data_IF_824890100495
#
_entry.id   IF_824890100495
#
_cell.length_a   1.000
_cell.length_b   1.000
_cell.length_c   1.000
_cell.angle_alpha   90.00
_cell.angle_beta   90.00
_cell.angle_gamma   90.00
#
_symmetry.space_group_name_H-M   'P 1'
#
loop_
_entity.id
_entity.type
_entity.pdbx_description
1 polymer ?
#
# COMPACT_ATOMS: atom_id res chain seq x y z
N UNK A 1 -3.88 -2.05 3.56
CA UNK A 1 -5.11 -1.72 2.44
C UNK A 1 -4.81 -0.44 2.05
N UNK A 2 -4.89 0.71 2.61
CA UNK A 2 -4.80 2.05 2.23
C UNK A 2 -3.59 2.15 0.99
N UNK A 3 -2.53 2.10 1.95
CA UNK A 3 -1.08 2.29 0.68
C UNK A 3 -0.99 0.97 0.05
N UNK A 4 -1.30 0.27 -0.27
CA UNK A 4 -1.77 -0.93 -1.28
C UNK A 4 -2.49 -0.20 -2.73
N UNK A 5 -3.94 0.48 -1.94
CA UNK A 5 -4.58 0.73 -3.24
C UNK A 5 -3.97 2.06 -3.89
N UNK A 6 -2.84 2.72 -2.85
CA UNK A 6 -2.12 3.71 -3.42
C UNK A 6 -1.30 3.81 -4.71
N UNK A 7 -0.49 2.39 -4.32
CA UNK A 7 0.73 1.97 -4.91
C UNK A 7 -0.31 0.82 -6.40
N UNK A 8 -1.37 0.33 -6.42
CA UNK A 8 -2.31 0.62 -7.70
C UNK A 8 -2.84 1.94 -8.62
N UNK A 9 -2.74 2.28 -7.40
CA UNK A 9 -3.27 4.48 -8.67
C UNK A 9 -1.98 4.45 -8.88
N UNK A 10 -0.71 4.85 -8.75
CA UNK A 10 0.58 4.83 -8.89
C UNK A 10 0.90 4.17 -10.59
N UNK A 11 0.93 2.62 -10.03
CA UNK A 11 1.12 1.93 -11.01
C UNK A 11 0.09 2.30 -11.99
N UNK A 12 -1.63 2.86 -12.30
CA UNK A 12 -2.21 2.47 -13.15
C UNK A 12 -1.95 4.40 -14.44
N UNK A 13 -1.63 5.17 -13.50
CA UNK A 13 -1.26 6.35 -13.94
C UNK A 13 0.55 5.76 -14.99
N UNK A 14 0.68 5.09 -14.32
CA UNK A 14 2.52 4.61 -14.83
C UNK A 14 2.19 3.90 -16.31
N UNK A 15 1.34 2.93 -16.45
CA UNK A 15 1.05 2.19 -17.39
C UNK A 15 0.97 3.12 -18.86
N UNK A 16 -0.25 3.37 -19.18
CA UNK A 16 -0.53 4.07 -20.05
C UNK A 16 0.47 5.04 -20.64
N UNK A 17 0.87 5.88 -19.81
CA UNK A 17 2.28 6.97 -19.63
C UNK A 17 3.36 6.48 -20.28
N UNK A 18 3.59 5.01 -19.78
CA UNK A 18 4.68 4.22 -20.18
C UNK A 18 4.57 4.11 -22.32
N UNK A 19 3.28 3.37 -22.30
CA UNK A 19 2.71 2.87 -23.51
C UNK A 19 2.60 4.31 -24.42
N UNK A 20 2.30 5.55 -24.20
CA UNK A 20 2.45 6.70 -24.94
C UNK A 20 3.78 7.41 -25.01
N UNK A 21 4.73 7.07 -24.31
CA UNK A 21 5.83 7.37 -24.44
C UNK A 21 6.50 6.21 -25.98
N UNK A 22 5.97 4.93 -26.03
CA UNK A 22 6.15 3.98 -27.01
C UNK A 22 7.12 2.69 -26.28
N UNK A 23 7.24 2.22 -24.93
CA UNK A 23 7.61 1.61 -24.29
C UNK A 23 6.29 0.98 -23.66
N UNK A 24 5.77 0.14 -24.86
CA UNK A 24 5.06 -0.83 -25.21
C UNK A 24 5.49 -2.02 -24.07
N UNK A 25 6.37 -2.69 -23.95
CA UNK A 25 6.89 -3.68 -23.14
C UNK A 25 6.56 -3.83 -21.54
N UNK A 26 6.94 -2.33 -21.53
CA UNK A 26 7.03 -1.80 -19.85
C UNK A 26 5.11 -1.92 -19.57
N UNK A 27 4.55 -1.22 -20.31
CA UNK A 27 2.89 -1.87 -20.12
C UNK A 27 2.64 -3.07 -19.62
N UNK A 28 2.84 -3.83 -20.27
CA UNK A 28 2.71 -5.68 -19.73
C UNK A 28 3.43 -5.69 -18.54
N UNK A 29 4.53 -5.45 -18.09
CA UNK A 29 4.96 -5.64 -16.78
C UNK A 29 4.67 -5.14 -15.68
N UNK A 30 4.43 -3.56 -15.96
CA UNK A 30 2.90 -3.37 -14.98
C UNK A 30 1.62 -3.39 -14.39
N UNK A 31 1.27 -4.52 -15.50
CA UNK A 31 0.08 -5.38 -15.26
C UNK A 31 0.07 -6.51 -14.73
N UNK A 32 1.43 -7.23 -14.70
CA UNK A 32 2.01 -8.27 -13.91
C UNK A 32 2.17 -7.86 -12.47
N UNK A 33 2.63 -6.66 -12.43
CA UNK A 33 2.86 -5.88 -11.13
C UNK A 33 1.64 -6.09 -10.10
N UNK A 34 0.59 -5.62 -11.13
CA UNK A 34 -1.08 -5.18 -10.87
C UNK A 34 -1.71 -6.54 -9.63
N UNK A 35 -1.34 -7.68 -10.89
CA UNK A 35 -2.03 -8.75 -10.38
C UNK A 35 -1.75 -9.21 -9.06
N UNK A 36 -0.55 -9.76 -8.94
CA UNK A 36 0.13 -9.65 -7.33
C UNK A 36 -0.97 -8.75 -6.64
N UNK A 37 -0.87 -7.75 -7.18
CA UNK A 37 -1.82 -6.83 -5.70
C UNK A 37 -2.82 -7.28 -5.45
N UNK A 38 -3.79 -7.55 -6.67
CA UNK A 38 -5.37 -7.79 -6.61
C UNK A 38 -5.59 -9.37 -6.30
N UNK A 39 -4.21 -10.26 -6.45
CA UNK A 39 -4.19 -11.56 -5.60
C UNK A 39 -4.52 -11.07 -3.98
N UNK A 40 -3.50 -10.33 -3.38
CA UNK A 40 -3.51 -9.88 -2.02
C UNK A 40 -5.02 -9.01 -1.87
N UNK A 41 -5.65 -8.91 -2.66
CA UNK A 41 -6.67 -8.20 -2.45
C UNK A 41 -8.24 -9.29 -2.42
N UNK A 42 -7.86 -10.08 -3.53
CA UNK A 42 -8.70 -10.99 -3.40
C UNK A 42 -8.49 -12.21 -2.39
N UNK A 43 -7.12 -12.56 -1.87
CA UNK A 43 -7.22 -13.46 -0.93
C UNK A 43 -7.64 -12.68 0.59
N UNK A 44 -8.23 -11.38 0.34
CA UNK A 44 -8.50 -10.71 2.03
C UNK A 44 -9.93 -10.22 1.93
N UNK A 45 -10.81 -10.41 0.58
CA UNK A 45 -11.98 -9.78 0.74
C UNK A 45 -12.73 -10.55 -0.68
N UNK A 46 -12.27 -11.68 -1.25
CA UNK A 46 -12.85 -12.36 -2.17
C UNK A 46 -13.15 -11.46 -3.44
N UNK A 47 -12.71 -10.59 -3.48
CA UNK A 47 -12.73 -8.87 -4.55
C UNK A 47 -11.39 -8.28 -4.93
N UNK A 48 -11.41 -8.59 -6.78
CA UNK A 48 -10.54 -7.98 -7.33
C UNK A 48 -10.11 -6.00 -6.83
N UNK A 49 -11.16 -5.97 -7.22
CA UNK A 49 -11.31 -4.23 -7.65
C UNK A 49 -11.75 -3.60 -6.85
N UNK A 50 -13.22 -3.40 -6.53
CA UNK A 50 -14.62 -3.39 -5.48
C UNK A 50 -14.02 -3.47 -3.91
N UNK A 51 -12.66 -3.09 -3.98
CA UNK A 51 -12.78 -3.00 -2.08
C UNK A 51 -13.61 -2.25 -1.16
N UNK A 52 -14.65 -3.11 -0.90
CA UNK A 52 -15.87 -2.70 0.04
C UNK A 52 -15.15 -3.18 1.48
N UNK A 53 -14.16 -3.22 2.07
CA UNK A 53 -13.38 -3.15 2.98
C UNK A 53 -13.24 -2.13 4.93
N UNK A 54 -13.40 -1.00 3.90
CA UNK A 54 -14.15 -0.01 5.04
C UNK A 54 -15.26 0.23 4.73
N UNK A 55 -16.19 0.14 6.12
CA UNK A 55 -17.32 0.97 6.66
C UNK A 55 -17.26 2.08 7.21
N UNK A 56 -18.07 2.55 7.24
CA UNK A 56 -18.26 3.85 7.99
C UNK A 56 -17.88 3.55 9.60
N UNK A 57 -16.80 3.95 10.40
CA UNK A 57 -16.05 3.41 11.45
C UNK A 57 -15.53 1.79 12.18
N UNK A 58 -15.66 1.01 10.70
CA UNK A 58 -15.83 -0.10 10.71
C UNK A 58 -14.53 -1.03 9.66
N UNK A 59 -13.49 -1.56 10.09
CA UNK A 59 -13.26 -2.62 9.21
C UNK A 59 -14.60 -4.22 8.85
N UNK A 60 -14.61 -4.79 7.39
CA UNK A 60 -16.07 -5.67 7.60
C UNK A 60 -14.87 -6.91 7.77
N UNK A 61 -14.13 -7.70 7.72
CA UNK A 61 -13.16 -8.67 7.50
C UNK A 61 -12.01 -8.94 8.70
N UNK A 62 -11.47 -9.48 9.25
CA UNK A 62 -10.12 -10.10 9.63
C UNK A 62 -9.26 -10.16 8.30
N UNK A 63 -8.46 -10.27 8.67
CA UNK A 63 -7.54 -10.42 7.58
C UNK A 63 -7.00 -11.87 7.83
N UNK A 64 -7.16 -12.97 6.88
CA UNK A 64 -6.93 -14.23 7.01
C UNK A 64 -5.52 -14.77 7.15
N UNK A 65 -5.60 -16.16 7.89
CA UNK A 65 -4.27 -16.52 7.99
C UNK A 65 -3.09 -16.61 7.11
N UNK A 66 -1.91 -16.19 7.22
CA UNK A 66 -0.90 -16.40 5.87
C UNK A 66 -1.03 -15.18 5.29
N UNK A 67 -1.90 -14.09 5.02
CA UNK A 67 -2.06 -13.18 4.25
C UNK A 67 -0.84 -12.05 4.87
N UNK A 68 -0.53 -12.09 6.00
CA UNK A 68 0.69 -10.62 6.27
C UNK A 68 2.00 -11.50 5.35
N UNK A 69 2.36 -12.68 5.67
CA UNK A 69 3.60 -13.45 4.99
C UNK A 69 3.44 -12.72 3.23
N UNK A 70 2.51 -13.22 3.16
CA UNK A 70 2.46 -13.29 1.30
C UNK A 70 2.41 -11.41 1.26
N UNK A 71 1.88 -10.43 1.99
CA UNK A 71 2.20 -9.03 2.09
C UNK A 71 3.70 -9.06 2.28
N UNK A 72 4.48 -9.02 3.17
CA UNK A 72 5.81 -8.98 3.49
C UNK A 72 6.65 -9.66 2.32
N UNK A 73 6.51 -11.00 1.46
CA UNK A 73 6.68 -11.21 0.25
C UNK A 73 6.79 -10.55 -0.66
N UNK A 74 5.50 -9.93 -0.64
CA UNK A 74 5.33 -8.97 -2.03
C UNK A 74 6.16 -7.37 -1.96
N UNK A 75 6.10 -7.02 -0.54
CA UNK A 75 6.96 -6.03 0.05
C UNK A 75 8.37 -6.17 -0.14
N UNK A 76 9.06 -7.13 -0.16
CA UNK A 76 10.48 -7.75 -0.55
C UNK A 76 10.73 -7.59 -2.12
N UNK A 77 9.60 -8.18 -2.80
CA UNK A 77 9.85 -8.21 -3.91
C UNK A 77 10.03 -7.03 -4.63
N UNK A 78 9.24 -6.29 -4.39
CA UNK A 78 8.89 -4.74 -5.08
C UNK A 78 10.15 -4.28 -4.63
N UNK A 79 10.97 -3.94 -3.69
CA UNK A 79 12.20 -3.46 -3.16
C UNK A 79 13.48 -4.36 -4.09
N UNK A 80 13.15 -5.57 -4.13
CA UNK A 80 14.06 -6.16 -4.72
C UNK A 80 14.23 -5.71 -6.59
N UNK A 81 13.10 -5.50 -7.02
CA UNK A 81 12.64 -5.26 -7.93
C UNK A 81 13.31 -3.44 -8.48
N UNK A 82 14.84 -3.25 -7.96
CA UNK A 82 15.45 -2.53 -8.29
C UNK A 82 14.81 -0.79 -8.77
N UNK A 83 13.90 -0.47 -8.09
CA UNK A 83 13.04 1.15 -8.45
C UNK A 83 14.64 1.68 -7.79
N UNK A 84 15.74 2.04 -8.92
CA UNK A 84 16.62 3.00 -8.61
C UNK A 84 15.95 4.12 -7.63
N UNK A 85 16.28 4.43 -6.36
CA UNK A 85 15.68 5.52 -5.71
C UNK A 85 15.94 6.80 -6.23
N UNK A 86 14.97 7.87 -7.50
CA UNK A 86 15.82 8.53 -7.75
C UNK A 86 16.03 9.92 -6.81
N UNK A 87 17.00 10.34 -6.39
CA UNK A 87 17.03 11.29 -5.12
C UNK A 87 15.90 12.84 -6.01
N UNK A 88 14.81 12.50 -6.63
CA UNK A 88 14.49 13.49 -7.59
C UNK A 88 14.13 14.36 -6.35
N UNK A 89 13.65 15.82 -7.37
CA UNK A 89 13.72 16.61 -6.92
C UNK A 89 13.35 17.69 -7.98
N UNK A 90 11.99 18.04 -7.91
CA UNK A 90 10.71 18.69 -8.16
C UNK A 90 10.18 19.84 -8.01
N UNK A 91 10.07 21.37 -8.07
CA UNK A 91 9.93 22.40 -7.31
C UNK A 91 8.12 22.92 -6.46
N UNK A 92 8.45 22.77 -4.99
CA UNK A 92 6.94 22.52 -4.46
C UNK A 92 6.80 22.83 -3.31
N UNK A 93 5.99 23.41 -2.72
CA UNK A 93 5.62 23.78 -1.01
C UNK A 93 5.04 22.04 -0.80
N UNK A 94 6.04 21.68 0.14
CA UNK A 94 5.97 20.32 1.15
C UNK A 94 4.65 20.26 1.44
N UNK A 95 3.61 19.74 0.82
CA UNK A 95 2.27 19.84 1.29
C UNK A 95 1.30 18.13 0.59
N UNK A 96 1.12 17.67 1.72
CA UNK A 96 0.49 16.13 1.29
C UNK A 96 -0.36 16.39 2.82
N UNK A 97 -1.69 16.04 2.38
CA UNK A 97 -2.65 15.68 3.47
C UNK A 97 -2.64 15.46 4.52
N UNK A 98 -1.81 13.58 3.91
CA UNK A 98 -1.29 12.50 4.88
C UNK A 98 -0.55 13.40 6.48
N UNK A 99 -0.09 14.39 6.02
CA UNK A 99 0.82 15.17 6.97
C UNK A 99 0.39 16.12 7.64
N UNK A 100 -1.13 17.21 7.33
CA UNK A 100 -1.66 17.87 7.60
C UNK A 100 -2.70 17.91 8.68
N UNK A 101 -3.33 16.99 8.21
CA UNK A 101 -4.63 16.65 8.67
C UNK A 101 -5.32 15.51 9.13
N UNK A 102 -3.59 14.93 9.80
CA UNK A 102 -4.01 13.53 10.93
C UNK A 102 -4.52 12.84 10.83
N UNK A 103 -4.75 11.95 9.57
CA UNK A 103 -6.18 11.19 10.29
C UNK A 103 -5.38 9.61 9.93
N UNK A 104 -6.01 8.75 10.43
CA UNK A 104 -6.19 7.35 10.74
C UNK A 104 -4.99 7.06 11.74
N UNK A 105 -3.83 6.82 11.24
CA UNK A 105 -2.28 6.90 11.75
C UNK A 105 -1.29 7.05 10.93
N UNK A 106 -1.16 7.98 10.18
CA UNK A 106 -0.30 8.49 9.31
C UNK A 106 0.76 9.30 10.32
N UNK A 107 0.74 9.46 11.18
CA UNK A 107 1.43 10.27 12.23
C UNK A 107 2.47 9.44 12.87
N UNK A 108 2.04 7.90 13.16
CA UNK A 108 3.09 6.60 14.11
C UNK A 108 3.96 6.26 12.75
N UNK A 109 3.97 6.33 11.63
CA UNK A 109 4.82 5.63 10.71
C UNK A 109 5.69 7.12 10.19
N UNK A 110 6.94 6.49 10.01
CA UNK A 110 8.10 7.22 9.96
C UNK A 110 8.66 6.97 8.42
N UNK A 111 7.90 7.83 7.39
CA UNK A 111 7.78 7.90 5.92
C UNK A 111 8.19 9.45 5.64
N UNK A 112 9.00 9.99 4.32
CA UNK A 112 9.06 11.21 4.17
C UNK A 112 8.69 11.59 3.04
N UNK A 113 7.81 13.04 2.76
CA UNK A 113 7.10 13.39 1.35
C UNK A 113 8.44 13.92 0.62
N UNK A 114 8.24 13.17 -0.57
CA UNK A 114 8.84 13.51 -1.65
C UNK A 114 8.62 14.66 -2.52
N UNK A 115 8.95 15.84 -1.82
CA UNK A 115 8.85 16.95 -2.04
C UNK A 115 10.54 17.64 -2.97
N UNK A 116 10.17 18.45 -3.78
CA UNK A 116 11.16 18.82 -4.98
C UNK A 116 11.48 20.02 -5.49
N UNK A 117 12.31 20.51 -6.09
CA UNK A 117 12.93 21.51 -6.88
C UNK A 117 12.73 21.52 -8.16
N UNK A 118 12.77 21.03 -9.56
CA UNK A 118 11.93 21.36 -10.99
C UNK A 118 10.68 21.50 -11.09
N UNK A 119 10.70 21.92 -12.46
CA UNK A 119 9.34 22.10 -12.56
C UNK A 119 9.21 22.18 -14.66
N UNK A 120 8.73 20.57 -14.23
CA UNK A 120 8.58 19.93 -15.74
C UNK A 120 8.25 18.75 -15.45
N UNK A 121 7.59 18.29 -17.08
CA UNK A 121 6.57 16.68 -16.96
C UNK A 121 7.19 15.53 -16.36
N UNK A 122 8.67 15.38 -16.59
CA UNK A 122 9.70 14.53 -16.34
C UNK A 122 9.47 14.45 -14.49
N UNK A 123 9.55 15.45 -14.34
CA UNK A 123 9.75 15.77 -12.56
C UNK A 123 8.56 15.08 -11.73
N UNK A 124 7.07 15.18 -12.35
CA UNK A 124 5.76 14.85 -11.99
C UNK A 124 5.45 13.36 -12.03
N UNK A 125 6.26 13.14 -13.09
CA UNK A 125 7.22 11.26 -13.30
C UNK A 125 7.46 10.79 -12.41
N UNK A 126 8.96 11.42 -12.13
CA UNK A 126 9.77 11.52 -11.25
C UNK A 126 9.33 11.25 -9.36
N UNK A 127 8.18 12.40 -9.41
CA UNK A 127 7.50 12.40 -7.84
C UNK A 127 6.45 11.07 -7.82
N UNK A 128 5.74 10.71 -8.56
CA UNK A 128 4.93 9.36 -8.39
C UNK A 128 5.40 8.02 -8.15
N UNK A 129 6.57 7.80 -8.94
CA UNK A 129 7.59 6.41 -8.89
C UNK A 129 8.02 6.17 -7.32
N UNK A 130 8.86 7.78 -6.80
CA UNK A 130 9.52 8.03 -5.72
C UNK A 130 8.41 8.08 -4.31
N UNK A 131 6.91 8.11 -4.55
CA UNK A 131 6.08 7.65 -3.31
C UNK A 131 5.90 6.29 -3.51
N UNK A 132 6.06 5.55 -4.45
CA UNK A 132 5.36 3.95 -4.09
C UNK A 132 6.58 3.30 -3.39
N UNK A 133 7.82 3.94 -3.07
CA UNK A 133 9.14 2.58 -1.78
C UNK A 133 8.50 3.34 -0.28
N UNK A 134 8.18 4.46 -0.48
CA UNK A 134 7.56 5.38 0.75
C UNK A 134 6.35 4.82 1.14
N UNK A 135 5.35 4.61 0.32
CA UNK A 135 4.19 3.73 0.32
C UNK A 135 4.99 2.03 0.82
N UNK A 136 5.38 1.37 0.72
CA UNK A 136 5.65 0.03 1.39
C UNK A 136 6.50 0.12 2.21
N UNK A 137 7.35 1.58 2.39
CA UNK A 137 8.23 1.50 4.13
C UNK A 137 6.99 1.64 4.98
N UNK A 138 6.13 2.75 4.50
CA UNK A 138 4.44 2.14 5.34
C UNK A 138 3.95 1.35 6.05
N UNK A 139 3.64 0.46 4.42
CA UNK A 139 3.28 -0.54 4.87
C UNK A 139 4.36 -1.76 5.83
N UNK A 140 5.61 -1.92 5.26
CA UNK A 140 6.27 -2.78 6.60
C UNK A 140 6.10 -2.20 7.73
N UNK A 141 5.79 -0.70 8.02
CA UNK A 141 6.35 -0.38 9.63
C UNK A 141 4.68 -1.10 10.33
N UNK A 142 3.08 -0.69 8.81
CA UNK A 142 2.25 -0.91 9.50
C UNK A 142 2.09 -2.39 10.03
N UNK A 143 2.85 -3.78 9.45
CA UNK A 143 2.58 -4.87 9.45
C UNK A 143 3.44 -5.28 10.53
N UNK A 144 4.47 -4.61 10.82
CA UNK A 144 5.38 -4.80 12.38
C UNK A 144 4.77 -4.18 13.20
N UNK A 145 3.82 -3.44 12.90
CA UNK A 145 2.77 -2.63 14.12
C UNK A 145 1.45 -3.52 14.88
N UNK A 146 0.65 -4.31 14.16
CA UNK A 146 -0.06 -5.12 14.07
C UNK A 146 -0.25 -6.07 15.58
N UNK A 147 -0.51 -5.16 16.27
CA UNK A 147 -0.82 -6.07 17.64
C UNK A 147 -2.75 -6.78 17.29
N UNK A 148 -3.11 -7.61 17.84
CA UNK A 148 -4.25 -8.68 18.11
C UNK A 148 -5.55 -7.75 18.60
N UNK A 149 -6.04 -7.03 18.00
CA UNK A 149 -7.30 -6.60 18.65
C UNK A 149 -8.72 -6.59 17.57
N UNK A 150 -10.18 -6.35 18.61
CA UNK A 150 -11.31 -6.33 17.95
C UNK A 150 -11.24 -5.08 16.65
N UNK A 151 -11.22 -5.65 15.40
CA UNK A 151 -11.59 -4.72 13.95
C UNK A 151 -13.24 -4.73 13.92
N UNK A 152 -13.87 -4.65 15.28
CA UNK A 152 -15.05 -3.97 14.92
C UNK A 152 -15.14 -3.35 16.05
N UNK A 153 -16.16 -2.19 16.45
CA UNK A 153 -16.60 -1.67 17.67
C UNK A 153 -17.86 -1.95 17.90
N UNK A 154 -17.83 -3.03 19.02
CA UNK A 154 -18.75 -3.75 19.61
C UNK A 154 -18.90 -2.98 20.47
N UNK A 155 -20.65 -2.30 20.39
CA UNK A 155 -21.51 -1.45 21.35
C UNK A 155 -21.91 -2.83 22.36
N UNK A 156 -22.14 -4.33 22.14
CA UNK A 156 -22.34 -5.27 23.20
C UNK A 156 -21.23 -5.39 23.93
N UNK A 157 -21.10 -5.31 25.03
CA UNK A 157 -20.92 -5.78 26.45
C UNK A 157 -20.74 -7.64 26.00
N UNK A 158 -19.74 -8.24 26.16
CA UNK A 158 -19.80 -9.78 26.27
C UNK A 158 -19.81 -10.95 25.20
N UNK A 159 -19.09 -10.19 24.34
CA UNK A 159 -18.68 -11.70 23.26
C UNK A 159 -17.15 -11.41 22.77
N UNK A 160 -15.91 -11.79 23.80
CA UNK A 160 -14.94 -11.82 23.54
C UNK A 160 -14.16 -13.10 22.59
N UNK A 161 -14.36 -12.10 20.79
CA UNK A 161 -13.60 -13.04 19.89
C UNK A 161 -12.17 -13.14 20.07
N UNK A 162 -11.38 -14.00 20.29
CA UNK A 162 -10.05 -14.39 20.81
C UNK A 162 -9.31 -14.94 19.03
N UNK A 163 -9.46 -13.52 18.12
CA UNK A 163 -8.38 -14.43 17.26
C UNK A 163 -7.50 -15.04 17.55
N UNK A 164 -6.93 -16.10 17.94
CA UNK A 164 -5.51 -16.25 18.54
C UNK A 164 -4.76 -16.41 17.25
N UNK A 165 -4.17 -15.24 16.75
CA UNK A 165 -3.01 -15.42 16.48
C UNK A 165 -1.73 -16.38 17.32
N UNK A 166 -1.54 -17.62 17.33
CA UNK A 166 -0.64 -18.62 17.46
C UNK A 166 -1.02 -19.61 17.82
N UNK A 167 -0.84 -20.85 16.12
CA UNK A 167 -0.41 -22.00 16.56
C UNK A 167 -0.11 -22.59 15.24
N UNK A 168 1.13 -22.52 14.31
CA UNK A 168 1.42 -23.87 13.66
C UNK A 168 2.94 -24.54 14.54
N UNK A 169 2.60 -25.66 15.45
CA UNK A 169 3.47 -26.41 15.80
C UNK A 169 2.42 -27.53 15.36
N UNK A 170 2.36 -28.59 14.81
CA UNK A 170 1.59 -29.55 14.69
C UNK A 170 2.73 -30.67 13.99
N UNK A 171 2.52 -31.71 15.41
CA UNK A 171 2.64 -33.20 15.17
C UNK A 171 1.25 -33.63 14.19
#
# INVERSE_FOLDING_TARGET
MLELSHIVSRLLWLGPFMAEIGAQTSFFYIFRERELIYDLFEAAIDMRMMHNYFHISRVVVDLPYGWIDKCLDFCNYFLTERFIRPNATSIGIKWDLRKIDHFECYDEFNWKIQWQKERDSLSHYLVQISEMPESIKIIQQALEGISGGPYLFHHTAGLSSKGNITNKNGD
#
